data_IF_312643757282
#
_entry.id   IF_312643757282
#
_cell.length_a   1.000
_cell.length_b   1.000
_cell.length_c   1.000
_cell.angle_alpha   90.00
_cell.angle_beta   90.00
_cell.angle_gamma   90.00
#
_symmetry.space_group_name_H-M   'P 1'
#
loop_
_entity.id
_entity.type
_entity.pdbx_description
1 polymer ?
#
# COMPACT_ATOMS: atom_id res chain seq x y z
N UNK A 1 53.30 21.27 13.54
CA UNK A 1 54.23 19.83 12.99
C UNK A 1 54.06 18.79 14.12
N UNK A 2 52.97 17.76 13.65
CA UNK A 2 52.53 16.88 14.21
C UNK A 2 53.60 15.69 14.43
N UNK A 3 54.18 15.54 15.74
CA UNK A 3 55.24 14.26 15.73
C UNK A 3 54.47 13.01 15.34
N UNK A 4 55.11 12.46 14.56
CA UNK A 4 54.94 11.15 14.22
C UNK A 4 55.11 10.25 15.39
N UNK A 5 54.37 9.59 15.82
CA UNK A 5 54.41 8.43 16.82
C UNK A 5 54.90 7.77 16.11
N UNK A 6 55.71 6.78 17.00
CA UNK A 6 56.77 5.65 15.80
C UNK A 6 55.67 4.94 16.70
N UNK A 7 55.29 4.21 15.61
CA UNK A 7 54.23 2.70 15.92
C UNK A 7 55.11 1.79 15.86
N UNK A 8 54.92 0.38 16.44
CA UNK A 8 55.64 -0.59 16.34
C UNK A 8 55.00 -1.73 14.86
N UNK A 9 53.65 -1.13 14.99
CA UNK A 9 52.80 -2.07 14.24
C UNK A 9 52.13 -1.05 12.82
N UNK A 10 50.75 -1.05 12.07
CA UNK A 10 50.78 -0.29 11.14
C UNK A 10 49.06 0.62 12.01
N UNK A 11 49.22 1.95 11.44
CA UNK A 11 48.09 2.72 12.11
C UNK A 11 47.02 2.28 11.63
N UNK A 12 45.86 2.48 13.05
CA UNK A 12 44.39 1.90 12.43
C UNK A 12 44.11 2.29 11.07
N UNK A 13 44.32 3.77 10.71
CA UNK A 13 43.66 4.56 9.40
C UNK A 13 44.11 3.85 8.42
N UNK A 14 45.67 3.24 8.41
CA UNK A 14 46.02 2.53 7.25
C UNK A 14 46.10 1.10 6.95
N UNK A 15 45.86 0.46 8.27
CA UNK A 15 44.96 -0.83 8.00
C UNK A 15 43.30 -0.76 7.45
N UNK A 16 42.29 0.08 7.81
CA UNK A 16 41.26 0.38 7.07
C UNK A 16 41.44 0.83 5.74
N UNK A 17 42.12 1.29 5.60
CA UNK A 17 42.02 1.82 3.89
C UNK A 17 42.48 0.48 3.21
N UNK A 18 43.53 -0.54 3.70
CA UNK A 18 43.96 -1.45 3.06
C UNK A 18 42.71 -2.58 3.15
N UNK A 19 42.04 -2.54 4.29
CA UNK A 19 40.71 -3.48 4.04
C UNK A 19 39.43 -3.15 3.59
N UNK A 20 39.56 -1.55 3.14
CA UNK A 20 38.28 -1.36 2.36
C UNK A 20 37.12 -0.79 3.65
N UNK A 21 37.41 -0.62 4.31
CA UNK A 21 36.55 -0.26 5.57
C UNK A 21 37.03 1.65 6.39
N UNK A 22 36.13 1.76 6.77
CA UNK A 22 36.49 3.22 7.83
C UNK A 22 37.33 3.15 9.20
N UNK A 23 37.96 4.03 9.30
CA UNK A 23 38.55 3.67 10.76
C UNK A 23 37.62 3.44 11.86
N UNK A 24 36.47 4.06 11.71
CA UNK A 24 35.82 3.78 13.02
C UNK A 24 35.13 2.67 12.81
N UNK A 25 35.02 1.71 11.64
CA UNK A 25 34.44 0.46 11.67
C UNK A 25 35.87 -0.47 11.92
N UNK A 26 37.07 0.34 12.44
CA UNK A 26 37.99 -1.06 12.82
C UNK A 26 38.27 -0.66 14.33
N UNK A 27 37.64 0.47 14.48
CA UNK A 27 37.70 1.12 16.13
C UNK A 27 36.24 0.00 17.19
N UNK A 28 35.14 0.30 15.98
CA UNK A 28 34.07 -0.28 16.62
C UNK A 28 34.16 -2.11 17.01
N UNK A 29 34.97 -2.73 15.89
CA UNK A 29 35.73 -3.83 16.14
C UNK A 29 36.27 -3.81 17.35
N UNK A 30 37.82 -3.09 17.37
CA UNK A 30 38.45 -3.51 18.58
C UNK A 30 37.45 -2.85 19.45
N UNK A 31 36.45 -2.10 20.13
CA UNK A 31 35.09 -2.06 21.36
C UNK A 31 34.67 -3.19 21.22
N UNK A 32 34.41 -3.90 20.46
CA UNK A 32 33.75 -5.47 20.55
C UNK A 32 34.42 -6.08 20.39
N UNK A 33 35.52 -5.92 21.10
CA UNK A 33 36.31 -7.21 21.51
C UNK A 33 37.43 -7.87 20.14
N UNK A 34 36.75 -8.02 19.07
CA UNK A 34 37.04 -8.78 18.16
C UNK A 34 38.25 -8.70 16.71
N UNK A 35 38.92 -7.16 17.42
CA UNK A 35 40.33 -7.35 16.94
C UNK A 35 41.26 -6.74 18.03
N UNK A 36 40.42 -7.02 19.36
CA UNK A 36 41.04 -6.71 20.38
C UNK A 36 42.75 -7.37 20.95
N UNK A 37 42.64 -8.64 20.45
CA UNK A 37 43.91 -9.39 20.76
C UNK A 37 44.96 -9.24 19.85
N UNK A 38 45.19 -7.86 18.56
CA UNK A 38 45.63 -7.97 17.65
C UNK A 38 46.58 -6.27 18.09
N UNK A 39 45.71 -5.42 19.18
CA UNK A 39 46.59 -4.39 19.20
C UNK A 39 47.46 -4.44 20.29
N UNK A 40 48.88 -4.07 19.48
CA UNK A 40 49.43 -4.02 20.35
C UNK A 40 49.75 -2.98 21.86
N UNK A 41 50.21 -2.29 22.63
CA UNK A 41 50.50 -1.89 23.95
C UNK A 41 50.67 -0.31 23.39
N UNK A 42 51.58 -0.30 22.33
CA UNK A 42 51.49 1.52 21.72
C UNK A 42 50.30 1.80 20.96
N UNK A 43 48.98 1.00 21.19
CA UNK A 43 48.22 1.22 20.20
C UNK A 43 47.77 0.85 18.82
N UNK A 44 48.93 0.58 18.28
CA UNK A 44 49.28 0.09 16.85
C UNK A 44 48.27 -1.71 16.55
N UNK A 45 47.98 -1.39 15.54
CA UNK A 45 47.57 -3.33 15.62
C UNK A 45 48.84 -3.84 14.55
N UNK A 46 49.16 -4.83 15.00
CA UNK A 46 49.48 -6.14 14.29
C UNK A 46 49.11 -6.88 13.01
N UNK A 47 49.55 -5.90 11.68
CA UNK A 47 48.95 -6.47 10.48
C UNK A 47 48.46 -7.82 10.21
N UNK A 48 49.35 -8.85 10.29
CA UNK A 48 49.02 -10.02 10.42
C UNK A 48 47.75 -10.91 10.74
N UNK A 49 48.13 -10.45 12.15
CA UNK A 49 47.39 -11.02 13.40
C UNK A 49 45.86 -10.35 13.17
N UNK A 50 45.54 -9.11 12.70
CA UNK A 50 44.74 -8.00 12.54
C UNK A 50 43.53 -8.78 11.14
N UNK A 51 44.28 -8.76 10.17
CA UNK A 51 43.80 -9.46 8.67
C UNK A 51 43.36 -10.64 9.15
N UNK A 52 43.76 -11.62 10.00
CA UNK A 52 43.35 -12.69 10.22
C UNK A 52 41.93 -13.10 10.66
N UNK A 53 42.24 -11.91 12.16
CA UNK A 53 41.22 -11.76 12.80
C UNK A 53 40.09 -10.99 11.77
N UNK A 54 40.31 -10.27 11.35
CA UNK A 54 39.14 -9.56 10.38
C UNK A 54 38.33 -10.32 9.28
N UNK A 55 39.40 -11.46 8.67
CA UNK A 55 38.38 -12.42 8.28
C UNK A 55 37.81 -13.16 8.40
N UNK A 56 38.42 -14.17 9.37
CA UNK A 56 37.95 -14.87 10.05
C UNK A 56 36.73 -14.28 11.15
N UNK A 57 36.49 -13.30 11.31
CA UNK A 57 34.79 -12.72 11.61
C UNK A 57 34.31 -11.56 10.82
N UNK A 58 34.27 -11.51 9.33
CA UNK A 58 33.60 -11.35 8.64
C UNK A 58 32.25 -12.08 8.29
N UNK A 59 31.03 -12.03 8.92
CA UNK A 59 29.39 -11.95 8.19
C UNK A 59 29.64 -12.11 6.93
N UNK A 60 29.38 -13.41 5.88
CA UNK A 60 29.22 -13.40 4.91
C UNK A 60 27.90 -12.67 4.08
N UNK A 61 26.95 -13.28 4.89
CA UNK A 61 25.43 -11.88 5.02
C UNK A 61 25.56 -11.00 4.96
N UNK A 62 26.67 -10.28 4.93
CA UNK A 62 26.56 -8.67 5.43
C UNK A 62 27.53 -7.93 4.51
N UNK A 63 27.99 -8.90 3.46
CA UNK A 63 28.64 -8.13 2.30
C UNK A 63 27.44 -7.85 1.41
N UNK A 64 26.99 -6.60 1.58
CA UNK A 64 26.10 -5.68 0.79
C UNK A 64 27.19 -5.47 -0.58
N UNK A 65 27.05 -5.49 -1.62
CA UNK A 65 27.37 -5.26 -2.36
C UNK A 65 26.82 -3.91 -2.96
N UNK A 66 27.87 -2.83 -3.50
CA UNK A 66 27.21 -1.19 -3.57
C UNK A 66 26.47 -1.28 -4.26
N UNK A 67 25.37 -1.38 -4.69
CA UNK A 67 24.77 -0.71 -6.34
C UNK A 67 24.46 0.44 -6.05
N UNK A 68 24.93 1.40 -6.82
CA UNK A 68 25.41 2.35 -7.41
C UNK A 68 23.83 3.37 -7.43
N UNK A 69 23.20 3.27 -6.74
CA UNK A 69 21.74 3.81 -6.37
C UNK A 69 21.41 4.73 -4.82
N UNK A 70 22.38 3.94 -3.95
CA UNK A 70 21.75 4.50 -2.85
C UNK A 70 22.88 4.66 -1.83
N UNK A 71 23.25 6.12 -2.59
CA UNK A 71 23.28 7.22 -1.90
C UNK A 71 22.56 8.66 -1.41
N UNK A 72 21.42 8.52 -1.00
CA UNK A 72 20.58 9.05 -0.46
C UNK A 72 19.76 8.35 0.41
N UNK A 73 19.93 8.07 1.74
CA UNK A 73 19.23 7.39 3.06
C UNK A 73 20.00 6.61 4.12
N UNK A 74 21.08 7.18 4.22
CA UNK A 74 21.77 6.88 5.48
C UNK A 74 22.66 8.04 6.60
N UNK A 75 21.22 8.28 7.02
CA UNK A 75 21.86 9.24 8.26
C UNK A 75 20.45 9.42 9.16
N UNK A 76 20.28 8.46 10.11
CA UNK A 76 19.95 8.33 11.55
C UNK A 76 19.68 7.19 12.09
N UNK A 77 20.80 6.71 12.41
CA UNK A 77 20.91 5.70 13.72
C UNK A 77 20.88 6.67 15.23
N UNK A 78 20.02 7.23 15.52
CA UNK A 78 19.87 7.68 16.82
C UNK A 78 19.96 6.64 17.80
N UNK A 79 20.65 6.76 18.87
CA UNK A 79 20.40 5.12 19.65
C UNK A 79 19.25 6.33 20.59
N UNK A 80 17.91 5.92 20.85
CA UNK A 80 17.64 6.30 22.33
C UNK A 80 17.31 4.89 23.07
N UNK A 81 18.22 5.23 24.63
CA UNK A 81 17.23 5.00 25.41
C UNK A 81 15.95 5.59 26.23
N UNK A 82 15.70 4.78 26.67
CA UNK A 82 14.43 4.58 27.38
C UNK A 82 13.91 6.38 28.06
N UNK A 83 12.65 6.18 27.32
CA UNK A 83 11.71 7.24 28.04
C UNK A 83 10.35 7.08 27.43
N UNK A 84 9.54 6.21 28.55
CA UNK A 84 8.11 6.10 28.23
C UNK A 84 7.08 6.93 28.77
N UNK A 85 6.42 7.56 28.04
CA UNK A 85 5.45 7.95 28.14
C UNK A 85 4.59 8.54 26.76
N UNK A 86 3.86 7.97 25.96
CA UNK A 86 2.71 8.52 25.30
C UNK A 86 3.58 8.60 23.45
N UNK A 87 4.00 7.59 23.38
CA UNK A 87 4.39 7.33 21.43
C UNK A 87 3.64 5.65 21.75
N UNK A 88 2.73 5.62 20.64
CA UNK A 88 2.32 4.14 20.17
C UNK A 88 3.57 3.54 19.42
N UNK A 89 3.73 2.63 20.21
CA UNK A 89 5.21 1.33 19.46
C UNK A 89 5.05 1.26 18.39
N UNK A 90 6.48 1.95 17.52
CA UNK A 90 7.13 1.62 16.66
C UNK A 90 6.25 -0.20 15.73
N UNK A 91 5.95 -0.80 16.75
CA UNK A 91 5.51 -2.14 16.84
C UNK A 91 4.30 -1.81 16.45
N UNK A 92 3.17 -1.03 17.61
CA UNK A 92 1.97 -1.16 17.13
C UNK A 92 1.66 0.07 15.79
N UNK A 93 2.11 0.57 15.55
CA UNK A 93 2.17 1.30 13.82
C UNK A 93 2.13 0.20 12.74
N UNK A 94 3.28 -0.74 13.12
CA UNK A 94 3.53 -1.69 12.11
C UNK A 94 2.55 -2.69 12.47
N UNK A 95 2.21 -3.13 13.28
CA UNK A 95 0.59 -4.05 13.33
C UNK A 95 -0.55 -3.07 12.81
N UNK A 96 -1.00 -2.25 13.40
CA UNK A 96 -1.99 -1.30 12.53
C UNK A 96 -1.79 -0.98 10.66
N UNK A 97 -0.41 -1.23 10.40
CA UNK A 97 -0.22 -1.07 8.81
C UNK A 97 -0.91 -2.36 7.90
N UNK A 98 0.18 -3.35 8.98
CA UNK A 98 -0.38 -4.54 8.90
C UNK A 98 -1.64 -5.37 8.74
N UNK A 99 -2.84 -4.81 9.48
CA UNK A 99 -4.20 -4.79 9.39
C UNK A 99 -5.00 -4.16 8.57
N UNK A 100 -5.00 -2.39 8.24
CA UNK A 100 -5.40 -2.80 6.84
C UNK A 100 -4.56 -3.21 5.45
N UNK A 101 -3.90 -3.43 5.89
CA UNK A 101 -3.05 -4.25 4.28
C UNK A 101 -3.75 -5.62 4.07
N UNK A 102 -4.01 -6.49 5.39
CA UNK A 102 -4.64 -7.20 5.58
C UNK A 102 -6.66 -7.05 4.82
N UNK A 103 -6.99 -6.34 5.32
CA UNK A 103 -8.49 -5.82 5.43
C UNK A 103 -8.37 -5.68 3.73
N UNK A 104 -7.65 -4.75 3.30
CA UNK A 104 -7.37 -4.67 1.83
C UNK A 104 -7.13 -5.90 1.01
N UNK A 105 -6.22 -5.91 1.23
CA UNK A 105 -6.24 -7.90 0.47
C UNK A 105 -7.43 -8.62 0.74
N UNK A 106 -8.40 -8.11 1.74
CA UNK A 106 -9.41 -9.50 2.24
C UNK A 106 -10.45 -9.03 0.85
N UNK A 107 -10.46 -7.57 0.92
CA UNK A 107 -11.44 -7.15 0.10
C UNK A 107 -11.23 -7.80 -1.44
N UNK A 108 -10.10 -7.52 -1.81
CA UNK A 108 -9.30 -7.46 -3.28
C UNK A 108 -9.95 -8.89 -3.35
N UNK A 109 -9.69 -9.61 -2.67
CA UNK A 109 -9.93 -11.39 -3.10
C UNK A 109 -11.38 -11.34 -3.15
N UNK A 110 -11.82 -11.04 -2.35
CA UNK A 110 -13.73 -11.05 -2.51
C UNK A 110 -13.93 -10.12 -3.94
N UNK A 111 -13.15 -9.18 -4.60
CA UNK A 111 -13.42 -9.30 -5.61
C UNK A 111 -12.78 -9.70 -6.52
N UNK A 112 -12.13 -10.38 -6.42
CA UNK A 112 -11.80 -11.38 -7.54
C UNK A 112 -12.27 -12.33 -7.59
N UNK A 113 -13.56 -12.92 -6.50
CA UNK A 113 -14.12 -13.87 -6.39
C UNK A 113 -15.59 -13.13 -6.75
N UNK A 114 -15.75 -12.13 -7.76
CA UNK A 114 -16.60 -11.77 -7.84
C UNK A 114 -18.20 -11.33 -7.25
N UNK A 115 -17.96 -11.49 -5.83
CA UNK A 115 -18.95 -11.55 -4.66
C UNK A 115 -19.35 -9.84 -4.27
N UNK A 116 -18.33 -9.31 -4.69
CA UNK A 116 -17.87 -7.65 -4.43
C UNK A 116 -17.95 -6.46 -5.24
N UNK A 117 -19.06 -5.62 -5.42
CA UNK A 117 -19.25 -4.72 -6.28
C UNK A 117 -18.76 -3.19 -5.77
N UNK A 118 -17.69 -2.23 -6.53
CA UNK A 118 -17.93 -1.21 -5.92
C UNK A 118 -19.20 -0.21 -5.93
N UNK A 119 -19.29 0.33 -4.78
CA UNK A 119 -20.42 0.78 -4.51
C UNK A 119 -21.11 1.86 -5.39
N UNK A 120 -20.20 2.98 -5.64
CA UNK A 120 -20.23 4.11 -6.26
C UNK A 120 -20.50 3.61 -8.27
N UNK A 121 -19.45 2.34 -8.27
CA UNK A 121 -19.88 1.95 -10.10
C UNK A 121 -21.41 1.13 -9.86
N UNK A 122 -21.70 0.42 -8.85
CA UNK A 122 -23.09 -0.46 -8.98
C UNK A 122 -24.18 0.67 -8.88
N UNK A 123 -23.94 2.22 -8.24
CA UNK A 123 -25.50 2.65 -8.51
C UNK A 123 -24.98 3.81 -9.49
N UNK A 124 -23.92 4.05 -10.57
CA UNK A 124 -23.69 4.43 -11.66
C UNK A 124 -24.24 3.29 -12.60
N UNK A 125 -24.33 2.22 -12.53
CA UNK A 125 -24.86 1.00 -13.33
C UNK A 125 -26.29 1.12 -13.57
N UNK A 126 -26.63 1.13 -12.37
CA UNK A 126 -28.07 1.29 -12.08
C UNK A 126 -28.67 2.24 -12.55
N UNK A 127 -28.29 3.16 -12.62
CA UNK A 127 -28.59 4.74 -12.73
C UNK A 127 -28.81 4.85 -14.24
N UNK A 128 -27.90 4.18 -14.85
CA UNK A 128 -27.79 4.14 -16.36
C UNK A 128 -28.79 3.14 -17.14
N UNK A 129 -28.95 1.81 -16.36
CA UNK A 129 -30.52 1.04 -16.32
C UNK A 129 -31.47 1.84 -16.54
N UNK A 130 -31.78 2.32 -15.18
CA UNK A 130 -32.69 3.29 -15.02
C UNK A 130 -33.31 3.93 -16.19
N UNK A 131 -32.26 5.30 -16.50
CA UNK A 131 -32.39 6.08 -17.59
C UNK A 131 -32.94 5.62 -19.30
N UNK A 132 -31.55 4.00 -19.45
CA UNK A 132 -32.84 3.14 -20.81
C UNK A 132 -33.96 3.09 -20.60
N UNK A 133 -34.37 2.37 -19.43
CA UNK A 133 -36.06 1.85 -19.00
C UNK A 133 -36.57 3.05 -19.26
N UNK A 134 -36.46 4.37 -18.47
CA UNK A 134 -37.51 5.05 -19.10
C UNK A 134 -37.40 5.87 -20.27
N UNK A 135 -36.36 5.82 -21.19
CA UNK A 135 -36.57 6.09 -22.14
C UNK A 135 -37.32 5.47 -23.31
N UNK A 136 -37.05 3.56 -23.15
CA UNK A 136 -37.47 2.58 -23.61
C UNK A 136 -39.45 2.54 -23.18
N UNK A 137 -39.58 2.93 -22.04
CA UNK A 137 -41.12 3.31 -21.70
C UNK A 137 -41.58 4.11 -22.25
N UNK A 138 -40.89 5.36 -22.64
CA UNK A 138 -41.85 6.49 -22.95
C UNK A 138 -41.85 6.44 -24.94
N UNK A 139 -40.97 5.19 -25.05
CA UNK A 139 -40.84 5.28 -26.30
C UNK A 139 -41.99 4.17 -26.92
N UNK A 140 -42.32 3.71 -25.93
CA UNK A 140 -43.27 2.76 -25.95
C UNK A 140 -44.61 2.56 -26.79
N UNK A 141 -45.58 3.98 -26.48
CA UNK A 141 -46.39 4.52 -26.79
C UNK A 141 -46.55 4.79 -28.20
N UNK A 142 -45.38 5.25 -28.97
CA UNK A 142 -45.12 5.78 -30.44
C UNK A 142 -44.74 4.65 -30.87
N UNK A 143 -44.25 3.20 -30.87
CA UNK A 143 -43.77 2.02 -31.19
C UNK A 143 -45.03 1.03 -31.34
N UNK A 144 -45.93 1.14 -29.75
CA UNK A 144 -47.12 0.00 -30.58
C UNK A 144 -48.59 0.52 -29.91
N UNK A 145 -49.06 1.93 -30.39
CA UNK A 145 -49.84 2.57 -29.92
C UNK A 145 -50.86 2.24 -30.49
N UNK A 146 -50.38 2.40 -32.64
CA UNK A 146 -50.98 2.23 -33.81
C UNK A 146 -51.24 0.72 -33.78
N UNK A 147 -50.66 -0.29 -33.47
CA UNK A 147 -50.75 -1.62 -33.86
C UNK A 147 -51.88 -1.82 -32.53
N UNK A 148 -51.78 -1.72 -31.23
CA UNK A 148 -52.35 -2.12 -30.12
C UNK A 148 -54.40 -1.90 -30.32
N UNK A 149 -54.32 -0.37 -31.39
CA UNK A 149 -55.36 0.42 -31.61
C UNK A 149 -55.94 -0.38 -32.41
N UNK A 150 -55.44 -1.09 -33.33
CA UNK A 150 -56.06 -1.99 -34.54
C UNK A 150 -56.62 -2.93 -34.22
N UNK A 151 -55.88 -3.78 -33.23
CA UNK A 151 -56.19 -5.13 -32.38
C UNK A 151 -57.86 -4.77 -31.29
N UNK A 152 -57.79 -3.48 -31.11
CA UNK A 152 -58.97 -3.24 -30.31
C UNK A 152 -59.51 -2.13 -30.99
N UNK A 153 -59.96 -1.74 -32.34
CA UNK A 153 -60.89 -0.94 -32.91
C UNK A 153 -60.42 0.56 -32.12
N UNK A 154 -59.58 0.89 -31.44
CA UNK A 154 -59.61 2.45 -30.76
C UNK A 154 -59.15 3.51 -31.83
N UNK A 155 -58.91 4.40 -31.43
CA UNK A 155 -58.41 5.37 -32.07
C UNK A 155 -56.95 5.63 -31.76
N UNK A 156 -55.80 5.44 -32.37
CA UNK A 156 -54.22 5.31 -32.29
C UNK A 156 -54.36 6.12 -31.31
N UNK A 157 -54.16 7.48 -32.16
CA UNK A 157 -53.65 8.78 -31.51
C UNK A 157 -53.80 9.49 -30.38
N UNK A 158 -55.23 9.26 -29.28
CA UNK A 158 -55.86 8.55 -28.59
C UNK A 158 -55.12 8.18 -27.71
N UNK A 159 -55.16 6.75 -28.04
CA UNK A 159 -54.84 5.57 -27.44
C UNK A 159 -52.95 6.13 -26.97
N UNK A 160 -52.36 6.51 -27.75
CA UNK A 160 -51.01 7.07 -27.72
C UNK A 160 -50.81 8.40 -26.23
N UNK A 161 -51.57 8.65 -26.58
CA UNK A 161 -52.02 9.73 -25.44
C UNK A 161 -52.15 9.66 -24.13
N UNK A 162 -53.13 8.19 -24.11
CA UNK A 162 -53.53 8.00 -22.58
C UNK A 162 -51.94 6.99 -22.05
N UNK A 163 -51.58 6.10 -22.82
CA UNK A 163 -50.59 5.47 -22.40
C UNK A 163 -49.23 6.13 -21.91
N UNK A 164 -48.77 7.80 -23.06
CA UNK A 164 -47.61 7.80 -22.26
C UNK A 164 -48.10 8.93 -21.04
N UNK A 165 -49.41 9.11 -20.97
CA UNK A 165 -49.65 9.42 -20.04
C UNK A 165 -49.60 8.78 -18.57
N UNK A 166 -50.38 7.14 -18.65
CA UNK A 166 -50.16 6.85 -17.75
C UNK A 166 -48.94 5.83 -17.38
N UNK A 167 -48.09 5.77 -18.62
CA UNK A 167 -46.39 5.44 -18.46
C UNK A 167 -45.81 6.80 -17.25
N UNK A 168 -46.27 7.84 -18.03
CA UNK A 168 -45.32 8.93 -16.95
C UNK A 168 -45.60 8.78 -15.40
N UNK A 169 -47.19 8.95 -15.16
CA UNK A 169 -47.59 8.46 -14.04
C UNK A 169 -46.84 7.35 -13.42
N UNK A 170 -46.67 5.98 -13.98
CA UNK A 170 -46.48 4.61 -13.34
C UNK A 170 -44.63 5.30 -12.66
N UNK A 171 -44.08 5.78 -13.90
CA UNK A 171 -42.33 6.10 -13.69
C UNK A 171 -42.45 7.25 -12.26
N UNK A 172 -43.31 7.83 -12.59
CA UNK A 172 -43.17 9.20 -11.00
C UNK A 172 -43.79 8.77 -10.03
N UNK A 173 -44.87 7.31 -9.71
CA UNK A 173 -44.99 6.29 -8.55
C UNK A 173 -43.56 5.52 -8.70
N UNK A 174 -43.00 5.31 -9.50
CA UNK A 174 -41.79 4.74 -8.99
C UNK A 174 -40.53 5.28 -8.54
N UNK A 175 -40.05 6.69 -8.88
CA UNK A 175 -39.39 7.27 -8.80
C UNK A 175 -39.73 7.88 -7.00
N UNK A 176 -40.71 7.59 -6.55
CA UNK A 176 -41.23 7.84 -4.85
C UNK A 176 -40.84 6.70 -3.98
N UNK A 177 -40.89 5.33 -4.61
CA UNK A 177 -40.11 4.58 -3.88
C UNK A 177 -38.72 4.33 -3.66
N UNK A 178 -38.15 4.08 -2.45
CA UNK A 178 -36.73 4.51 -2.17
C UNK A 178 -36.07 3.82 -2.92
N UNK A 179 -34.79 3.62 -3.58
CA UNK A 179 -33.79 3.13 -4.09
C UNK A 179 -32.97 2.00 -3.67
N UNK A 180 -33.26 0.95 -3.74
CA UNK A 180 -32.73 -0.08 -2.69
C UNK A 180 -31.22 0.17 -2.50
N UNK A 181 -30.46 0.91 -2.94
CA UNK A 181 -29.02 1.09 -2.90
C UNK A 181 -29.10 2.85 -2.01
N UNK A 182 -30.18 2.81 -1.65
CA UNK A 182 -30.29 4.06 -0.77
C UNK A 182 -30.53 3.81 0.59
N UNK A 183 -30.90 2.80 0.70
CA UNK A 183 -31.96 2.25 1.96
C UNK A 183 -30.59 1.59 2.74
N UNK A 184 -29.72 0.96 2.27
CA UNK A 184 -28.55 0.59 2.90
C UNK A 184 -29.19 -0.81 3.57
N UNK A 185 -30.37 -1.61 2.95
CA UNK A 185 -30.97 -2.75 3.37
C UNK A 185 -29.87 -3.71 2.19
N UNK A 186 -28.61 -3.96 1.78
CA UNK A 186 -27.83 -4.98 1.70
C UNK A 186 -27.84 -5.65 2.82
N UNK A 187 -28.16 -6.31 3.76
CA UNK A 187 -27.89 -7.03 4.62
C UNK A 187 -28.56 -7.63 6.19
N UNK A 188 -29.69 -7.05 6.03
CA UNK A 188 -30.56 -6.97 7.00
C UNK A 188 -32.02 -7.71 6.49
N UNK A 189 -31.79 -9.01 6.37
CA UNK A 189 -33.25 -9.85 6.34
C UNK A 189 -32.70 -11.32 6.81
N UNK A 190 -32.48 -11.54 7.89
CA UNK A 190 -32.90 -12.73 9.03
C UNK A 190 -34.58 -12.43 8.92
#
# INVERSE_FOLDING_TARGET
>A
MARRQKYQGVSLSEFAREVGVTRNAVVQRIKSGKLEAAVLPDGSLDHAHARTLWFANVNPNRMTVPTIGERARAGASVKHAEDAKDKASEYDLKVKRMAVDLEAAEINLEKLKESTVDKEEARRAARALMRTFRAAMLNFANRYAADIASEIDADPVHLAGVLEEKMRLALTELAKTRAPLDAGTFGESE
#
